data_IF_470587522375
#
_entry.id   IF_470587522375
#
_cell.length_a   1.000
_cell.length_b   1.000
_cell.length_c   1.000
_cell.angle_alpha   90.00
_cell.angle_beta   90.00
_cell.angle_gamma   90.00
#
_symmetry.space_group_name_H-M   'P 1'
#
loop_
_entity.id
_entity.type
_entity.pdbx_description
1 polymer ?
#
# COMPACT_ATOMS: atom_id res chain seq x y z
N UNK A 1 -18.99 -23.20 17.73
CA UNK A 1 -17.97 -22.52 17.93
C UNK A 1 -16.78 -22.97 16.80
N UNK A 2 -16.96 -22.30 15.45
CA UNK A 2 -15.60 -22.42 14.96
C UNK A 2 -15.37 -20.96 13.69
N UNK A 3 -15.20 -20.06 14.44
CA UNK A 3 -14.71 -18.93 14.50
C UNK A 3 -13.39 -18.50 14.17
N UNK A 4 -12.44 -18.94 14.77
CA UNK A 4 -10.78 -19.14 15.25
C UNK A 4 -10.03 -19.87 14.26
N UNK A 5 -10.61 -20.66 13.56
CA UNK A 5 -10.11 -21.67 12.34
C UNK A 5 -10.05 -20.78 11.24
N UNK A 6 -10.52 -19.54 10.97
CA UNK A 6 -10.65 -18.53 9.67
C UNK A 6 -9.12 -17.69 10.06
N UNK A 7 -8.52 -17.45 10.83
CA UNK A 7 -7.40 -16.78 11.60
C UNK A 7 -5.91 -17.36 10.97
N UNK A 8 -5.97 -18.81 11.54
CA UNK A 8 -4.81 -19.47 11.01
C UNK A 8 -4.31 -19.42 9.26
N UNK A 9 -5.19 -19.31 8.84
CA UNK A 9 -4.67 -18.72 7.49
C UNK A 9 -4.68 -17.60 6.76
N UNK A 10 -3.35 -17.76 6.46
CA UNK A 10 -2.55 -16.29 6.36
C UNK A 10 -3.46 -14.57 6.07
N UNK A 11 -2.80 -14.08 6.86
CA UNK A 11 -3.30 -12.69 7.09
C UNK A 11 -4.74 -12.15 6.28
N UNK A 12 -5.45 -11.97 7.26
CA UNK A 12 -7.51 -12.00 6.37
C UNK A 12 -7.67 -10.68 5.48
N UNK A 13 -6.74 -10.08 5.31
CA UNK A 13 -6.77 -8.89 4.50
C UNK A 13 -5.07 -9.65 3.29
N UNK A 14 -5.34 -9.93 2.25
CA UNK A 14 -4.17 -9.89 1.35
C UNK A 14 -2.88 -9.26 1.52
N UNK A 15 -2.25 -9.18 2.61
CA UNK A 15 -1.26 -8.16 2.58
C UNK A 15 0.31 -9.48 2.99
N UNK A 16 0.19 -9.76 2.20
CA UNK A 16 1.75 -10.90 2.49
C UNK A 16 2.48 -10.07 2.78
N UNK A 17 3.34 -10.61 3.84
CA UNK A 17 4.44 -9.04 4.35
C UNK A 17 5.63 -9.38 3.49
N UNK A 18 5.68 -8.48 3.26
CA UNK A 18 6.71 -8.69 1.59
C UNK A 18 7.93 -8.06 2.16
N UNK A 19 9.45 -8.74 1.81
CA UNK A 19 10.45 -8.42 2.22
C UNK A 19 10.81 -6.80 1.97
N UNK A 20 11.37 -6.34 2.25
CA UNK A 20 11.98 -4.94 1.86
C UNK A 20 12.44 -4.49 0.48
N UNK A 21 13.31 -6.05 -0.18
CA UNK A 21 13.57 -6.30 -1.33
C UNK A 21 12.04 -6.33 -2.21
N UNK A 22 11.02 -7.16 -2.01
CA UNK A 22 10.03 -7.26 -2.60
C UNK A 22 9.17 -6.24 -2.64
N UNK A 23 9.09 -5.12 -1.60
CA UNK A 23 8.62 -3.84 -1.51
C UNK A 23 8.68 -3.01 -2.95
N UNK A 24 10.64 -2.84 -2.83
CA UNK A 24 11.06 -2.26 -3.57
C UNK A 24 10.92 -2.78 -4.66
N UNK A 25 11.28 -4.16 -5.56
CA UNK A 25 11.03 -4.76 -6.86
C UNK A 25 9.18 -4.32 -6.73
N UNK A 26 8.83 -4.36 -6.61
CA UNK A 26 7.45 -3.91 -6.67
C UNK A 26 7.03 -2.87 -6.71
N UNK A 27 7.44 -1.41 -5.95
CA UNK A 27 7.68 -0.63 -5.85
C UNK A 27 8.14 0.13 -7.52
N UNK A 28 8.80 -0.50 -8.01
CA UNK A 28 9.97 -0.28 -9.35
C UNK A 28 9.10 -0.58 -10.55
N UNK A 29 8.31 -1.34 -10.15
CA UNK A 29 7.68 -2.43 -11.08
C UNK A 29 6.24 -1.73 -11.49
N UNK A 30 5.67 -0.64 -10.82
CA UNK A 30 4.46 -0.06 -11.07
C UNK A 30 4.77 0.83 -11.93
N UNK A 31 3.67 0.26 -13.09
CA UNK A 31 2.78 0.87 -14.08
C UNK A 31 1.87 2.00 -14.20
N UNK A 32 1.50 3.79 -14.44
CA UNK A 32 1.07 4.00 -14.89
C UNK A 32 -0.69 3.39 -14.53
N UNK A 33 -0.67 2.32 -14.76
CA UNK A 33 -2.00 1.99 -14.61
C UNK A 33 -2.15 1.26 -13.56
N UNK A 34 -1.14 0.73 -12.36
CA UNK A 34 -1.20 0.53 -10.88
C UNK A 34 -1.25 1.55 -10.42
N UNK A 35 -0.82 2.81 -10.90
CA UNK A 35 -0.80 3.55 -10.15
C UNK A 35 -2.34 4.74 -10.28
N UNK A 36 -2.93 4.21 -11.56
CA UNK A 36 -4.63 4.44 -11.24
C UNK A 36 -5.69 3.54 -10.49
N UNK A 37 -4.91 2.37 -10.38
CA UNK A 37 -5.87 1.59 -9.98
C UNK A 37 -5.77 1.82 -8.58
N UNK A 38 -4.26 1.72 -7.74
CA UNK A 38 -3.90 2.46 -6.33
C UNK A 38 -4.80 3.57 -6.05
N UNK A 39 -4.63 4.79 -6.82
CA UNK A 39 -5.52 5.93 -6.90
C UNK A 39 -7.31 5.45 -6.55
N UNK A 40 -7.93 4.86 -7.35
CA UNK A 40 -9.09 4.07 -7.75
C UNK A 40 -9.66 3.87 -6.52
N UNK A 41 -8.62 2.48 -5.61
CA UNK A 41 -8.88 2.25 -4.07
C UNK A 41 -8.54 2.89 -3.35
N UNK A 42 -8.20 3.73 -3.26
CA UNK A 42 -7.89 5.21 -2.14
C UNK A 42 -8.93 5.96 -2.42
N UNK A 43 -9.90 6.36 -3.57
CA UNK A 43 -10.87 7.00 -3.76
C UNK A 43 -11.63 6.24 -3.12
N UNK A 44 -12.00 4.62 -3.02
CA UNK A 44 -13.39 4.02 -2.62
C UNK A 44 -12.78 4.00 -0.63
N UNK A 45 -11.65 3.39 -0.68
CA UNK A 45 -11.69 3.66 1.11
C UNK A 45 -11.48 5.07 1.99
N UNK A 46 -11.65 6.06 0.99
CA UNK A 46 -11.69 7.82 1.93
C UNK A 46 -13.07 8.33 1.24
N UNK A 47 -14.25 7.29 0.77
CA UNK A 47 -15.85 8.39 0.19
C UNK A 47 -16.55 7.90 0.97
N UNK A 48 -16.99 9.67 1.03
CA UNK A 48 -17.51 10.43 1.56
C UNK A 48 -16.65 11.19 2.87
N UNK A 49 -15.15 11.29 2.61
CA UNK A 49 -14.97 13.01 3.26
C UNK A 49 -14.72 14.03 2.21
N UNK A 50 -14.76 14.96 2.87
CA UNK A 50 -14.84 16.27 2.21
C UNK A 50 -13.78 16.58 1.67
N UNK A 51 -12.61 15.63 2.20
CA UNK A 51 -11.17 15.91 1.73
C UNK A 51 -10.81 15.14 0.32
N UNK A 52 -11.28 14.25 -0.08
CA UNK A 52 -10.81 13.02 -0.85
C UNK A 52 -9.82 13.07 -1.71
N UNK A 53 -9.12 14.04 -2.28
CA UNK A 53 -8.20 14.07 -3.12
C UNK A 53 -6.87 14.54 -2.65
N UNK A 54 -6.81 15.40 -1.15
CA UNK A 54 -6.21 15.93 -0.75
C UNK A 54 -5.79 14.80 0.27
N UNK A 55 -6.24 13.43 1.14
CA UNK A 55 -5.92 12.43 1.33
C UNK A 55 -5.05 11.61 0.66
N UNK A 56 -5.90 11.48 -1.05
CA UNK A 56 -5.36 10.50 -1.86
C UNK A 56 -3.79 10.81 -2.12
N UNK A 57 -4.02 11.97 -2.47
CA UNK A 57 -2.55 13.21 -2.63
C UNK A 57 -1.77 12.41 -1.50
N UNK A 58 -2.03 12.93 -0.42
CA UNK A 58 -0.94 12.44 1.17
C UNK A 58 -0.64 11.06 1.28
N UNK A 59 -1.90 9.86 1.01
CA UNK A 59 -0.97 8.92 1.10
C UNK A 59 -0.11 8.09 0.27
N UNK A 60 -0.26 8.45 -1.17
CA UNK A 60 0.51 8.47 -2.40
C UNK A 60 2.22 9.03 -1.86
N UNK A 61 2.17 10.16 -1.61
CA UNK A 61 3.03 11.33 -1.28
C UNK A 61 3.88 10.03 -0.34
N UNK A 62 2.99 9.52 0.98
CA UNK A 62 3.72 9.24 2.06
C UNK A 62 4.29 7.95 1.92
N UNK A 63 3.28 7.03 0.82
CA UNK A 63 3.88 5.58 0.22
C UNK A 63 5.59 5.76 -0.56
N UNK A 64 5.37 6.70 -1.84
CA UNK A 64 6.60 7.17 -2.53
C UNK A 64 7.86 7.62 -1.51
N UNK A 65 7.28 8.20 -0.37
CA UNK A 65 8.28 8.93 0.80
C UNK A 65 8.73 7.52 1.51
N UNK A 66 8.38 6.42 1.67
CA UNK A 66 8.54 5.43 2.55
C UNK A 66 9.39 4.14 1.60
N UNK A 67 8.90 4.22 0.42
CA UNK A 67 9.83 3.44 -0.67
C UNK A 67 11.00 4.36 -1.00
N UNK A 68 11.33 5.42 -1.16
CA UNK A 68 12.62 5.93 -0.99
C UNK A 68 13.52 5.94 -0.02
N UNK A 69 13.02 5.98 1.09
CA UNK A 69 13.86 5.81 2.38
C UNK A 69 14.06 4.41 2.43
N UNK A 70 13.10 3.56 2.03
CA UNK A 70 13.76 2.09 1.81
C UNK A 70 14.79 1.90 0.92
N UNK A 71 14.65 2.47 -0.14
CA UNK A 71 15.76 2.40 -1.41
C UNK A 71 17.11 2.85 -1.22
N UNK A 72 17.07 4.08 -0.30
CA UNK A 72 18.06 5.15 -0.41
C UNK A 72 18.68 5.39 1.07
N UNK A 73 18.13 5.29 2.22
CA UNK A 73 17.94 5.43 3.99
C UNK A 73 19.00 3.97 4.30
N UNK A 74 19.35 2.72 3.58
CA UNK A 74 20.31 1.69 3.98
C UNK A 74 21.78 1.91 3.84
N UNK A 75 22.00 3.47 3.76
CA UNK A 75 23.25 3.76 3.69
C UNK A 75 23.12 5.63 4.53
N UNK A 76 23.52 5.04 6.30
CA UNK A 76 24.00 5.93 6.92
C UNK A 76 25.31 5.02 7.49
#
# INVERSE_FOLDING_TARGET
MRLMEALEEGYPYGSEVKTPEEQLNRFFSLTPADWDQLAAKLQLRYRGQPNIEELIRADIQEYVTRMSRLAYGGKA
#
